data_IF_685961242752
#
_entry.id   IF_685961242752
#
_cell.length_a   1.000
_cell.length_b   1.000
_cell.length_c   1.000
_cell.angle_alpha   90.00
_cell.angle_beta   90.00
_cell.angle_gamma   90.00
#
_symmetry.space_group_name_H-M   'P 1'
#
loop_
_entity.id
_entity.type
_entity.pdbx_description
1 polymer ?
#
# COMPACT_ATOMS: atom_id res chain seq x y z
N UNK A 1 -1.37 17.25 9.81
CA UNK A 1 -2.58 17.26 11.21
C UNK A 1 -3.42 15.92 10.93
N UNK A 2 -2.67 15.03 11.55
CA UNK A 2 -4.01 13.79 11.22
C UNK A 2 -5.32 13.77 12.18
N UNK A 3 -6.51 13.10 11.23
CA UNK A 3 -7.82 13.33 12.04
C UNK A 3 -7.92 11.93 12.74
N UNK A 4 -8.72 12.06 13.25
CA UNK A 4 -9.08 10.28 14.20
C UNK A 4 -9.60 9.38 13.47
N UNK A 5 -10.22 10.33 12.49
CA UNK A 5 -11.21 9.46 11.55
C UNK A 5 -10.61 7.77 11.32
N UNK A 6 -11.82 7.66 11.41
CA UNK A 6 -11.09 5.77 10.67
C UNK A 6 -11.53 5.62 9.22
N UNK A 7 -10.43 5.02 9.15
CA UNK A 7 -9.85 4.52 7.64
C UNK A 7 -10.31 2.88 7.13
N UNK A 8 -11.08 2.73 6.56
CA UNK A 8 -11.30 1.59 5.95
C UNK A 8 -11.33 1.61 4.55
N UNK A 9 -11.54 -0.02 4.20
CA UNK A 9 -11.89 -0.09 2.75
C UNK A 9 -12.76 -0.66 2.57
N UNK A 10 -14.12 -0.96 1.18
CA UNK A 10 -15.14 -1.37 1.08
C UNK A 10 -15.64 -2.64 1.54
N UNK A 11 -16.48 -3.19 2.14
CA UNK A 11 -16.86 -4.27 2.61
C UNK A 11 -16.75 -5.28 1.33
N UNK A 12 -15.84 -6.30 1.91
CA UNK A 12 -15.47 -7.50 0.75
C UNK A 12 -14.31 -6.61 0.06
N UNK A 13 -13.87 -5.39 -0.04
CA UNK A 13 -12.73 -5.30 -0.57
C UNK A 13 -11.33 -5.59 0.12
N UNK A 14 -10.64 -6.52 -0.33
CA UNK A 14 -9.49 -6.49 -0.33
C UNK A 14 -8.20 -5.83 -0.61
N UNK A 15 -7.04 -5.51 -0.09
CA UNK A 15 -6.36 -4.31 -0.01
C UNK A 15 -5.43 -4.97 -1.95
N UNK A 16 -5.61 -6.25 -2.12
CA UNK A 16 -4.62 -6.48 -3.06
C UNK A 16 -6.04 -7.09 -4.63
N UNK A 17 -7.24 -5.86 -4.60
CA UNK A 17 -8.23 -6.39 -5.74
C UNK A 17 -7.46 -6.15 -6.84
N UNK A 18 -7.14 -6.94 -7.51
CA UNK A 18 -6.15 -7.06 -8.90
C UNK A 18 -7.49 -6.45 -10.09
N UNK A 19 -7.02 -5.61 -10.23
CA UNK A 19 -7.84 -4.67 -11.92
C UNK A 19 -9.03 -4.52 -11.49
N UNK A 20 -9.87 -4.33 -10.02
CA UNK A 20 -10.81 -4.13 -10.14
C UNK A 20 -10.97 -2.51 -8.87
N UNK A 21 -12.11 -1.83 -9.42
CA UNK A 21 -12.54 -0.97 -8.25
C UNK A 21 -12.55 -1.20 -6.95
N UNK A 22 -11.56 -0.35 -6.16
CA UNK A 22 -11.54 0.14 -5.03
C UNK A 22 -11.96 1.24 -4.64
N UNK A 23 -12.65 1.25 -3.05
CA UNK A 23 -13.21 2.54 -2.61
C UNK A 23 -12.10 2.79 -1.01
N UNK A 24 -11.99 3.76 -0.65
CA UNK A 24 -11.42 4.11 0.38
C UNK A 24 -12.68 5.02 1.58
N UNK A 25 -12.52 4.62 2.35
CA UNK A 25 -13.83 5.30 3.25
C UNK A 25 -13.10 6.58 4.63
N UNK A 26 -13.13 7.56 4.52
CA UNK A 26 -12.49 8.06 5.76
C UNK A 26 -13.35 8.71 6.47
N UNK A 27 -14.02 8.42 7.55
CA UNK A 27 -15.22 9.25 8.08
C UNK A 27 -16.47 8.94 7.52
N UNK A 28 -16.92 10.09 7.12
CA UNK A 28 -17.83 10.63 6.12
C UNK A 28 -17.66 10.38 4.52
N UNK A 29 -16.34 10.49 4.26
CA UNK A 29 -16.16 10.66 3.11
C UNK A 29 -15.39 9.09 2.29
N UNK A 30 -16.06 9.02 1.17
CA UNK A 30 -15.64 7.79 0.32
C UNK A 30 -14.94 8.68 -0.71
N UNK A 31 -14.09 7.97 -1.14
CA UNK A 31 -13.43 8.15 -2.42
C UNK A 31 -12.80 7.05 -3.41
N UNK A 32 -13.24 7.24 -4.58
CA UNK A 32 -13.41 5.61 -5.33
C UNK A 32 -12.13 5.94 -5.99
N UNK A 33 -11.39 4.58 -6.66
CA UNK A 33 -10.16 4.44 -7.37
C UNK A 33 -10.77 3.77 -8.59
N UNK A 34 -9.87 4.06 -9.61
CA UNK A 34 -10.03 2.98 -10.78
C UNK A 34 -9.15 1.81 -10.97
N UNK A 35 -9.79 0.75 -11.36
CA UNK A 35 -9.31 -0.72 -11.23
C UNK A 35 -7.45 -0.20 -11.87
N UNK A 36 -6.73 -0.73 -11.34
CA UNK A 36 -5.22 -0.83 -11.38
C UNK A 36 -4.77 -2.62 -11.43
N UNK A 37 -3.08 -2.22 -12.14
CA UNK A 37 -2.34 -3.38 -11.53
C UNK A 37 -1.30 -2.94 -10.89
N UNK A 38 -1.37 -2.82 -9.97
CA UNK A 38 -0.87 -2.77 -8.47
C UNK A 38 0.50 -3.36 -8.59
N UNK A 39 0.55 -4.76 -9.08
CA UNK A 39 1.49 -5.78 -9.01
C UNK A 39 2.60 -5.00 -10.19
N UNK A 40 1.69 -4.83 -11.37
CA UNK A 40 2.91 -4.27 -12.89
C UNK A 40 3.53 -3.28 -12.28
N UNK A 41 2.66 -2.36 -11.68
CA UNK A 41 3.62 -0.85 -11.21
C UNK A 41 4.77 -1.27 -10.56
N UNK A 42 4.81 -1.95 -8.90
CA UNK A 42 5.70 -2.15 -8.54
C UNK A 42 7.06 -2.93 -9.44
N UNK A 43 6.70 -3.85 -10.32
CA UNK A 43 7.69 -4.51 -10.77
C UNK A 43 8.10 -3.69 -11.80
N UNK A 44 7.76 -2.69 -12.67
CA UNK A 44 7.86 -1.49 -13.39
C UNK A 44 9.07 -0.46 -12.45
N UNK A 45 8.77 -0.13 -11.34
CA UNK A 45 9.40 0.37 -10.63
C UNK A 45 10.65 0.19 -9.91
N UNK A 46 10.82 -0.99 -9.85
CA UNK A 46 12.01 -1.87 -9.00
C UNK A 46 12.76 -1.92 -9.89
N UNK A 47 12.15 -2.42 -11.66
CA UNK A 47 13.09 -2.74 -12.59
C UNK A 47 13.79 -0.89 -12.92
N UNK A 48 12.69 -0.25 -13.02
CA UNK A 48 13.53 1.82 -13.50
C UNK A 48 14.78 2.05 -12.30
N UNK A 49 14.60 1.51 -10.64
CA UNK A 49 15.38 1.82 -9.82
C UNK A 49 17.10 1.22 -10.12
N UNK A 50 16.77 -0.13 -10.68
CA UNK A 50 17.86 -0.93 -11.31
C UNK A 50 18.35 -0.28 -12.01
N UNK A 51 17.93 0.62 -13.29
CA UNK A 51 18.48 0.77 -14.56
C UNK A 51 18.70 2.46 -13.93
N UNK A 52 18.88 2.79 -12.82
CA UNK A 52 19.18 4.61 -12.53
C UNK A 52 18.10 5.19 -13.21
N UNK A 53 16.71 5.05 -13.42
CA UNK A 53 15.69 5.50 -13.41
C UNK A 53 15.04 6.38 -12.63
N UNK A 54 13.99 7.07 -12.77
CA UNK A 54 12.95 7.79 -11.71
C UNK A 54 12.20 6.54 -11.88
N UNK A 55 11.94 6.21 -10.75
CA UNK A 55 11.23 5.17 -9.56
C UNK A 55 10.51 5.71 -8.28
N UNK A 56 9.08 5.16 -7.85
CA UNK A 56 8.98 5.27 -6.76
C UNK A 56 8.85 3.38 -5.87
N UNK A 57 10.25 3.50 -4.76
CA UNK A 57 10.68 2.42 -4.49
C UNK A 57 10.55 2.93 -2.82
N UNK A 58 9.96 1.88 -2.07
CA UNK A 58 10.11 2.43 -0.80
C UNK A 58 11.40 2.46 -0.01
N UNK A 59 12.19 3.24 0.38
CA UNK A 59 13.13 2.69 1.23
C UNK A 59 13.55 1.46 2.43
N UNK A 60 15.14 1.40 2.35
CA UNK A 60 15.05 -0.34 2.59
C UNK A 60 14.84 -0.32 4.53
N UNK A 61 14.93 0.68 4.86
CA UNK A 61 14.97 1.21 6.18
C UNK A 61 13.26 0.64 6.45
N UNK A 62 12.35 0.92 6.00
CA UNK A 62 10.77 0.55 5.69
C UNK A 62 10.81 -0.85 6.47
N UNK A 63 11.42 -1.41 5.34
CA UNK A 63 11.07 -2.96 5.03
C UNK A 63 11.96 -3.74 6.30
N UNK A 64 13.08 -3.48 6.67
CA UNK A 64 13.93 -3.34 8.51
C UNK A 64 12.97 -3.30 9.27
N UNK A 65 12.28 -2.44 9.61
CA UNK A 65 11.73 -2.18 10.27
C UNK A 65 10.34 -2.96 10.64
N UNK A 66 9.71 -3.32 9.20
CA UNK A 66 8.77 -4.54 9.42
C UNK A 66 9.15 -5.69 10.07
N UNK A 67 10.45 -6.08 9.59
CA UNK A 67 10.58 -7.24 9.84
C UNK A 67 10.88 -7.43 11.53
N UNK A 68 11.51 -6.30 12.09
CA UNK A 68 11.41 -5.95 13.42
C UNK A 68 9.90 -5.86 14.35
N UNK A 69 8.91 -5.22 13.74
CA UNK A 69 7.73 -5.32 14.56
C UNK A 69 7.37 -6.77 14.34
N UNK A 70 7.34 -7.63 13.09
CA UNK A 70 7.16 -8.62 13.24
C UNK A 70 7.76 -9.94 14.42
N UNK A 71 9.19 -9.72 14.46
CA UNK A 71 9.84 -10.32 15.25
C UNK A 71 9.31 -10.24 16.61
N UNK A 72 9.26 -8.69 17.08
CA UNK A 72 8.67 -8.77 18.16
C UNK A 72 7.20 -9.56 18.61
N UNK A 73 6.02 -8.98 17.56
CA UNK A 73 4.49 -10.32 17.38
C UNK A 73 4.96 -11.59 17.55
N UNK A 74 6.33 -12.61 17.18
CA UNK A 74 6.10 -13.82 17.24
C UNK A 74 6.92 -13.80 18.37
N UNK A 75 7.30 -13.27 18.92
CA UNK A 75 8.51 -13.34 20.88
C UNK A 75 7.21 -13.08 21.71
N UNK A 76 5.93 -12.96 21.50
CA UNK A 76 5.08 -12.56 22.85
C UNK A 76 3.98 -13.27 22.73
#
# INVERSE_FOLDING_TARGET
>A
MGSTAAMRTGDGEAFTLWKQDATLMIGDTVETFAPDDAFALMVQDVSAAIRGESAEVFPTSSSLRVAEILDSIRTT
#
